data_IF_614900764984
#
_entry.id   IF_614900764984
#
_cell.length_a   1.000
_cell.length_b   1.000
_cell.length_c   1.000
_cell.angle_alpha   90.00
_cell.angle_beta   90.00
_cell.angle_gamma   90.00
#
_symmetry.space_group_name_H-M   'P 1'
#
loop_
_entity.id
_entity.type
_entity.pdbx_description
1 polymer ?
#
# COMPACT_ATOMS: atom_id res chain seq x y z
N UNK A 1 -15.22 -40.17 -65.08
CA UNK A 1 -15.40 -40.38 -63.59
C UNK A 1 -14.43 -40.45 -62.92
N UNK A 2 -13.19 -41.64 -63.41
CA UNK A 2 -11.72 -42.07 -62.87
C UNK A 2 -10.75 -41.25 -62.62
N UNK A 3 -10.95 -39.82 -62.82
CA UNK A 3 -10.05 -38.59 -62.69
C UNK A 3 -10.77 -38.16 -61.19
N UNK A 4 -11.96 -37.95 -61.40
CA UNK A 4 -12.36 -37.80 -60.23
C UNK A 4 -12.28 -38.45 -58.91
N UNK A 5 -12.66 -39.30 -58.59
CA UNK A 5 -11.90 -40.71 -58.08
C UNK A 5 -10.33 -40.45 -57.49
N UNK A 6 -9.43 -40.07 -58.77
CA UNK A 6 -8.02 -40.12 -58.01
C UNK A 6 -7.77 -38.44 -56.97
N UNK A 7 -8.61 -37.65 -57.72
CA UNK A 7 -8.01 -36.14 -57.16
C UNK A 7 -9.04 -36.29 -55.80
N UNK A 8 -10.09 -37.27 -55.64
CA UNK A 8 -10.80 -37.46 -54.37
C UNK A 8 -10.14 -38.58 -53.20
N UNK A 9 -8.80 -39.48 -53.92
CA UNK A 9 -8.15 -39.74 -53.26
C UNK A 9 -7.02 -39.27 -52.60
N UNK A 10 -5.99 -38.34 -53.69
CA UNK A 10 -5.18 -37.26 -53.46
C UNK A 10 -5.40 -36.21 -52.77
N UNK A 11 -6.55 -35.79 -52.53
CA UNK A 11 -7.19 -34.83 -52.00
C UNK A 11 -7.00 -35.64 -50.51
N UNK A 12 -7.79 -37.11 -49.61
CA UNK A 12 -7.93 -37.66 -48.62
C UNK A 12 -6.13 -37.84 -48.34
N UNK A 13 -5.28 -37.69 -49.16
CA UNK A 13 -4.04 -38.55 -48.58
C UNK A 13 -3.04 -37.13 -48.37
N UNK A 14 -3.77 -35.94 -48.56
CA UNK A 14 -3.04 -34.68 -48.19
C UNK A 14 -2.94 -34.37 -47.08
N UNK A 15 -1.46 -34.80 -46.34
CA UNK A 15 -1.76 -34.44 -44.63
C UNK A 15 -0.28 -33.00 -44.67
N UNK A 16 0.22 -32.21 -45.76
CA UNK A 16 0.39 -31.27 -45.77
C UNK A 16 -0.21 -30.43 -45.04
N UNK A 17 0.54 -29.34 -43.84
CA UNK A 17 0.00 -28.21 -42.99
C UNK A 17 -0.80 -28.67 -41.97
N UNK A 18 -1.09 -30.27 -41.77
CA UNK A 18 -1.66 -30.50 -40.69
C UNK A 18 -1.26 -29.87 -38.91
N UNK A 19 0.45 -29.96 -39.20
CA UNK A 19 1.36 -29.24 -38.14
C UNK A 19 1.06 -27.69 -37.62
N UNK A 20 0.81 -27.11 -39.13
CA UNK A 20 0.30 -25.84 -39.24
C UNK A 20 -0.81 -24.86 -38.49
N UNK A 21 -2.32 -26.64 -38.66
CA UNK A 21 -3.57 -26.40 -38.14
C UNK A 21 -3.32 -26.72 -36.80
N UNK A 22 -2.59 -27.80 -36.18
CA UNK A 22 -2.15 -28.11 -34.86
C UNK A 22 -1.88 -26.96 -34.19
N UNK A 23 -0.53 -26.22 -34.45
CA UNK A 23 -0.03 -24.84 -33.78
C UNK A 23 -0.93 -23.81 -33.88
N UNK A 24 -1.94 -23.62 -34.77
CA UNK A 24 -2.87 -22.65 -34.93
C UNK A 24 -3.60 -22.65 -34.01
N UNK A 25 -4.28 -24.26 -33.85
CA UNK A 25 -5.36 -24.02 -32.71
C UNK A 25 -4.95 -24.13 -31.21
N UNK A 26 -3.25 -24.66 -31.13
CA UNK A 26 -2.69 -24.30 -29.35
C UNK A 26 -2.13 -23.06 -29.05
N UNK A 27 -1.68 -22.49 -30.49
CA UNK A 27 -1.27 -21.20 -30.20
C UNK A 27 -2.31 -20.15 -29.10
N UNK A 28 -3.41 -20.32 -29.43
CA UNK A 28 -4.52 -19.15 -28.73
C UNK A 28 -4.09 -19.64 -27.09
N UNK A 29 -4.90 -21.15 -27.04
CA UNK A 29 -4.94 -21.42 -25.69
C UNK A 29 -3.24 -21.34 -24.78
N UNK A 30 -2.34 -21.56 -25.47
CA UNK A 30 -0.67 -21.30 -25.21
C UNK A 30 -0.45 -19.98 -24.56
N UNK A 31 -1.37 -18.93 -25.30
CA UNK A 31 -1.03 -17.20 -24.74
C UNK A 31 -1.76 -17.23 -24.41
N UNK A 32 -2.83 -17.77 -23.83
CA UNK A 32 -3.43 -17.20 -22.68
C UNK A 32 -3.32 -17.37 -21.47
N UNK A 33 -2.61 -18.98 -21.31
CA UNK A 33 -2.31 -19.44 -20.28
C UNK A 33 -0.52 -18.77 -19.69
N UNK A 34 0.02 -18.48 -21.03
CA UNK A 34 1.42 -18.05 -20.78
C UNK A 34 1.27 -16.13 -20.19
N UNK A 35 0.77 -15.53 -21.03
CA UNK A 35 0.42 -14.37 -20.64
C UNK A 35 -0.22 -14.39 -19.05
N UNK A 36 -1.42 -15.29 -18.49
CA UNK A 36 -2.27 -15.21 -17.29
C UNK A 36 -1.13 -15.71 -16.29
N UNK A 37 -0.34 -16.30 -16.75
CA UNK A 37 0.69 -16.69 -15.91
C UNK A 37 1.67 -15.78 -15.68
N UNK A 38 2.42 -15.12 -16.62
CA UNK A 38 3.15 -13.94 -16.55
C UNK A 38 2.26 -12.77 -15.84
N UNK A 39 1.56 -12.15 -16.00
CA UNK A 39 0.25 -11.24 -15.07
C UNK A 39 -0.02 -11.57 -13.98
N UNK A 40 -0.10 -12.80 -13.65
CA UNK A 40 -0.43 -13.01 -12.17
C UNK A 40 0.97 -12.80 -10.78
N UNK A 41 1.98 -13.23 -12.01
CA UNK A 41 2.88 -13.56 -11.69
C UNK A 41 3.57 -11.75 -11.24
N UNK A 42 3.55 -10.78 -12.18
CA UNK A 42 3.76 -9.27 -11.76
C UNK A 42 2.64 -9.14 -10.60
N UNK A 43 1.55 -9.67 -10.96
CA UNK A 43 0.43 -8.21 -9.81
C UNK A 43 0.81 -9.02 -8.41
N UNK A 44 1.19 -10.47 -8.05
CA UNK A 44 1.70 -10.81 -7.17
C UNK A 44 3.00 -10.21 -6.62
N UNK A 45 3.97 -10.26 -7.36
CA UNK A 45 5.19 -8.95 -7.01
C UNK A 45 5.50 -7.89 -6.55
N UNK A 46 4.55 -7.14 -6.88
CA UNK A 46 3.74 -5.79 -7.09
C UNK A 46 2.98 -5.56 -5.50
N UNK A 47 2.10 -6.10 -5.37
CA UNK A 47 1.44 -6.56 -3.85
C UNK A 47 2.79 -7.13 -2.76
N UNK A 48 3.50 -7.98 -3.06
CA UNK A 48 4.32 -8.34 -2.31
C UNK A 48 5.00 -7.24 -1.94
N UNK A 49 5.36 -6.72 -2.55
CA UNK A 49 6.76 -5.15 -2.77
C UNK A 49 5.64 -4.02 -1.98
N UNK A 50 4.50 -4.02 -2.42
CA UNK A 50 3.55 -2.81 -1.58
C UNK A 50 3.72 -3.16 0.07
N UNK A 51 3.19 -4.30 0.25
CA UNK A 51 3.11 -5.03 1.46
C UNK A 51 4.51 -4.63 2.55
N UNK A 52 5.36 -5.39 1.60
CA UNK A 52 6.85 -4.90 2.14
C UNK A 52 7.13 -3.28 2.88
N UNK A 53 6.41 -2.64 1.64
CA UNK A 53 6.72 -0.86 1.48
C UNK A 53 5.76 -0.78 3.07
N UNK A 54 4.57 -1.07 3.53
CA UNK A 54 3.86 -0.34 4.21
C UNK A 54 4.37 -1.40 5.71
N UNK A 55 5.03 -2.24 6.22
CA UNK A 55 5.37 -2.71 6.96
C UNK A 55 7.18 -2.16 7.46
N UNK A 56 7.97 -1.74 6.66
CA UNK A 56 8.75 -1.02 6.40
C UNK A 56 8.22 0.22 7.04
N UNK A 57 7.50 1.28 6.65
CA UNK A 57 6.84 2.59 6.55
C UNK A 57 6.49 2.19 8.47
N UNK A 58 5.63 1.52 8.65
CA UNK A 58 5.34 0.91 9.77
C UNK A 58 6.67 0.57 10.77
N UNK A 59 7.47 0.09 10.71
CA UNK A 59 8.44 -0.21 12.15
C UNK A 59 9.31 1.31 11.87
N UNK A 60 9.48 1.84 10.59
CA UNK A 60 10.07 3.21 10.63
C UNK A 60 9.32 4.05 11.83
N UNK A 61 8.29 4.03 11.12
CA UNK A 61 7.17 5.07 11.85
C UNK A 61 7.12 4.92 13.47
N UNK A 62 7.68 3.53 13.75
CA UNK A 62 7.46 3.11 15.21
C UNK A 62 8.58 3.46 15.56
N UNK A 63 9.96 3.88 15.11
CA UNK A 63 11.04 4.05 15.75
C UNK A 63 11.75 5.72 15.43
N UNK A 64 10.87 6.30 14.64
CA UNK A 64 11.17 7.72 14.55
C UNK A 64 10.88 8.23 15.56
N UNK A 65 11.91 9.71 15.42
CA UNK A 65 11.59 10.59 16.49
C UNK A 65 13.29 11.23 16.70
N UNK A 66 13.42 12.22 18.21
CA UNK A 66 14.66 12.46 18.58
C UNK A 66 14.82 12.58 20.10
N UNK A 67 15.86 12.12 21.08
CA UNK A 67 15.87 11.84 22.08
C UNK A 67 16.62 10.93 22.42
N UNK A 68 16.69 10.96 24.10
CA UNK A 68 17.20 9.87 25.01
C UNK A 68 16.22 8.88 25.96
N UNK A 69 17.08 7.93 26.27
CA UNK A 69 16.15 6.70 26.74
C UNK A 69 15.86 7.13 28.28
N UNK A 70 16.41 8.56 28.55
CA UNK A 70 15.99 9.00 29.88
C UNK A 70 14.52 9.48 29.54
N UNK A 71 14.13 10.13 28.28
CA UNK A 71 13.18 11.37 27.83
C UNK A 71 12.58 10.22 27.06
N UNK A 72 10.85 11.68 26.72
CA UNK A 72 9.98 10.92 26.16
C UNK A 72 10.60 11.82 24.86
N UNK A 73 10.68 10.27 23.90
CA UNK A 73 11.36 11.03 22.09
C UNK A 73 10.56 12.12 21.21
N UNK A 74 10.48 13.52 20.85
CA UNK A 74 10.23 14.44 20.08
C UNK A 74 9.93 13.22 18.42
N UNK A 75 8.76 13.54 18.11
CA UNK A 75 8.65 14.22 16.40
C UNK A 75 8.52 15.17 15.85
N UNK A 76 9.08 15.22 14.85
CA UNK A 76 8.88 16.89 14.24
C UNK A 76 8.34 16.20 12.86
N UNK A 77 7.80 17.55 11.99
CA UNK A 77 7.13 17.83 10.47
C UNK A 77 8.01 16.88 9.81
N UNK A 78 9.65 17.30 10.26
CA UNK A 78 10.73 16.83 9.35
C UNK A 78 11.30 15.26 9.52
N UNK A 79 11.11 14.59 10.79
CA UNK A 79 10.96 13.03 10.82
C UNK A 79 10.01 12.31 9.90
N UNK A 80 8.79 13.18 9.96
CA UNK A 80 7.74 12.49 9.10
C UNK A 80 7.53 12.40 7.63
N UNK A 81 8.64 13.64 7.19
CA UNK A 81 8.74 13.90 5.94
C UNK A 81 9.66 12.97 5.30
N UNK A 82 10.71 12.78 6.39
CA UNK A 82 12.19 12.17 5.75
C UNK A 82 11.71 10.58 5.79
N UNK A 83 10.55 9.97 6.97
CA UNK A 83 9.91 8.81 6.86
C UNK A 83 9.09 8.50 5.37
N UNK A 84 8.31 9.38 5.20
CA UNK A 84 7.94 9.44 3.70
C UNK A 84 8.46 9.55 2.54
N UNK A 85 9.26 10.29 2.64
CA UNK A 85 10.84 10.41 1.43
C UNK A 85 11.56 9.04 1.32
N UNK A 86 11.53 8.14 2.40
CA UNK A 86 12.32 6.85 2.52
C UNK A 86 11.35 5.90 2.44
N UNK A 87 10.40 6.30 2.29
CA UNK A 87 9.11 5.06 2.03
C UNK A 87 9.10 5.11 0.22
N UNK A 88 9.47 6.06 -0.30
CA UNK A 88 9.27 5.98 -1.80
C UNK A 88 10.87 5.77 -2.53
N UNK A 89 11.81 5.76 -1.83
CA UNK A 89 13.19 5.45 -2.05
C UNK A 89 13.18 3.75 -2.07
N UNK A 90 12.30 3.42 -0.93
CA UNK A 90 12.02 2.01 -0.44
C UNK A 90 11.43 1.09 -1.69
N UNK A 91 10.31 2.02 -2.41
CA UNK A 91 9.19 1.17 -3.19
C UNK A 91 10.37 1.20 -4.58
N UNK A 92 11.37 1.80 -4.09
CA UNK A 92 12.21 1.21 -5.68
C UNK A 92 11.54 1.83 -7.02
N UNK A 93 11.03 0.93 -7.96
CA UNK A 93 10.47 0.93 -9.22
C UNK A 93 9.01 0.92 -9.85
N UNK A 94 8.70 1.19 -8.31
CA UNK A 94 7.11 1.30 -8.34
C UNK A 94 6.57 1.87 -8.83
N UNK A 95 7.72 3.40 -8.77
CA UNK A 95 6.75 4.85 -8.75
C UNK A 95 5.67 4.99 -8.17
N UNK A 96 5.82 4.68 -6.87
CA UNK A 96 4.58 4.79 -5.63
C UNK A 96 4.14 5.78 -6.04
N UNK A 97 4.24 7.16 -6.01
CA UNK A 97 3.96 8.28 -5.49
C UNK A 97 3.57 9.09 -6.77
N UNK A 98 3.33 8.24 -8.00
CA UNK A 98 2.68 8.56 -9.18
C UNK A 98 1.44 7.57 -9.23
N UNK A 99 2.10 6.43 -8.53
CA UNK A 99 0.71 5.16 -8.79
C UNK A 99 0.40 5.02 -8.20
N UNK A 100 0.12 5.40 -6.05
CA UNK A 100 -0.17 5.06 -5.55
C UNK A 100 -0.56 6.83 -4.55
N UNK A 101 -0.43 5.95 -3.01
CA UNK A 101 -0.63 6.76 -1.85
C UNK A 101 -0.29 6.25 -0.41
N UNK A 102 1.02 7.11 -0.14
CA UNK A 102 0.62 6.09 1.13
C UNK A 102 0.44 7.24 2.55
N UNK A 103 -0.51 6.65 3.48
CA UNK A 103 -1.09 7.45 4.33
C UNK A 103 -0.39 6.71 5.90
N UNK A 104 0.11 7.57 6.76
CA UNK A 104 0.30 7.44 8.12
C UNK A 104 -0.23 7.76 9.09
N UNK A 105 -0.57 7.28 9.99
CA UNK A 105 -1.91 7.38 11.08
C UNK A 105 -1.23 7.49 12.30
N UNK A 106 -0.82 8.04 13.39
CA UNK A 106 -0.69 7.66 14.72
C UNK A 106 -2.35 7.69 15.46
N UNK A 107 -2.75 6.25 16.20
CA UNK A 107 -3.47 5.86 17.29
C UNK A 107 -2.76 5.87 18.26
N UNK A 108 -4.01 6.65 19.03
CA UNK A 108 -3.90 6.84 20.54
C UNK A 108 -4.97 6.45 21.24
N UNK A 109 -4.83 6.21 22.73
CA UNK A 109 -6.06 5.96 23.50
C UNK A 109 -6.73 7.54 23.25
N UNK A 110 -8.16 7.21 23.70
CA UNK A 110 -8.78 8.49 23.51
C UNK A 110 -9.22 8.86 25.23
N UNK A 111 -8.83 9.81 25.52
CA UNK A 111 -8.34 10.65 26.77
C UNK A 111 -10.04 10.85 27.15
N UNK A 112 -10.95 11.25 26.19
CA UNK A 112 -12.39 10.94 26.48
C UNK A 112 -13.51 9.77 26.61
N UNK A 113 -13.00 8.71 25.98
CA UNK A 113 -13.60 7.93 25.84
C UNK A 113 -13.16 6.30 26.73
N UNK A 114 -13.08 5.79 27.36
CA UNK A 114 -12.82 4.57 28.18
C UNK A 114 -12.75 3.99 27.57
N UNK A 115 -11.50 2.98 27.19
CA UNK A 115 -11.51 1.72 25.42
C UNK A 115 -12.15 1.94 24.23
N UNK A 116 -11.53 3.50 24.34
CA UNK A 116 -11.65 3.82 22.69
C UNK A 116 -9.86 4.23 22.68
N UNK A 117 -10.31 4.60 21.11
CA UNK A 117 -9.32 5.24 20.67
C UNK A 117 -9.43 6.39 19.51
N UNK A 118 -8.26 7.08 19.44
CA UNK A 118 -8.55 8.18 18.55
C UNK A 118 -7.13 8.83 17.50
N UNK A 119 -7.20 8.96 16.44
CA UNK A 119 -6.93 9.46 15.07
C UNK A 119 -5.77 10.68 15.60
N UNK A 120 -4.84 10.93 16.13
CA UNK A 120 -4.64 11.84 17.22
C UNK A 120 -3.52 13.17 15.46
N UNK A 121 -3.14 12.36 14.77
CA UNK A 121 -2.49 12.91 13.05
C UNK A 121 -2.55 11.75 12.49
N UNK A 122 -2.66 12.25 10.90
CA UNK A 122 -2.65 11.51 9.71
C UNK A 122 -1.52 12.21 8.91
N UNK A 123 -0.32 11.65 7.82
CA UNK A 123 0.53 12.09 7.24
C UNK A 123 0.34 11.50 5.74
N UNK A 124 0.11 11.87 4.33
CA UNK A 124 0.73 11.20 3.53
C UNK A 124 1.01 11.80 2.61
N UNK A 125 1.58 10.77 1.33
CA UNK A 125 2.02 10.92 0.19
C UNK A 125 2.07 10.55 -0.96
N UNK A 126 1.40 11.33 -1.94
CA UNK A 126 1.09 10.18 -3.55
C UNK A 126 0.28 10.71 -4.43
N UNK A 127 0.23 10.68 -5.69
CA UNK A 127 -1.07 11.39 -6.42
C UNK A 127 -2.03 11.12 -6.17
N UNK A 128 -2.45 10.17 -5.96
CA UNK A 128 -3.59 9.27 -6.11
C UNK A 128 -4.25 9.82 -4.81
N UNK A 129 -4.80 11.53 -4.55
CA UNK A 129 -5.60 11.80 -3.81
C UNK A 129 -6.83 11.59 -3.58
N UNK A 130 -8.04 10.86 -4.72
CA UNK A 130 -8.85 10.51 -4.60
C UNK A 130 -9.17 9.07 -3.57
N UNK A 131 -7.78 8.88 -3.78
CA UNK A 131 -8.03 7.48 -2.44
C UNK A 131 -7.67 7.81 -0.90
N UNK A 132 -8.76 8.15 0.06
CA UNK A 132 -8.72 8.39 1.63
C UNK A 132 -8.67 7.44 2.19
N UNK A 133 -8.17 7.19 3.40
CA UNK A 133 -8.30 6.49 4.35
C UNK A 133 -9.08 5.69 4.80
N UNK A 134 -9.37 4.17 4.36
CA UNK A 134 -10.40 3.38 5.10
C UNK A 134 -10.83 3.62 6.39
N UNK A 135 -10.08 3.69 7.27
CA UNK A 135 -9.93 3.80 8.33
C UNK A 135 -9.61 4.97 9.41
N UNK A 136 -10.44 6.33 8.85
CA UNK A 136 -10.83 7.47 9.76
C UNK A 136 -9.48 9.21 9.33
N UNK A 137 -10.43 9.63 9.74
CA UNK A 137 -9.33 11.27 9.28
C UNK A 137 -8.69 11.32 10.65
N UNK A 138 -7.84 12.19 10.47
CA UNK A 138 -6.68 12.95 11.76
C UNK A 138 -8.06 13.46 12.38
N UNK A 139 -7.61 13.65 13.95
CA UNK A 139 -9.20 14.20 14.65
C UNK A 139 -9.82 13.24 15.44
N UNK A 140 -10.13 11.68 14.20
CA UNK A 140 -11.02 11.21 14.81
C UNK A 140 -10.81 10.54 16.05
N UNK A 141 -12.32 10.41 16.53
CA UNK A 141 -12.26 9.86 18.24
C UNK A 141 -13.24 8.53 18.33
N UNK A 142 -12.94 8.46 19.24
CA UNK A 142 -14.52 7.00 20.33
C UNK A 142 -13.98 5.90 19.15
N UNK A 143 -13.11 5.82 18.80
CA UNK A 143 -12.54 4.44 17.86
C UNK A 143 -12.65 3.02 18.24
N UNK A 144 -13.64 2.10 18.11
CA UNK A 144 -12.94 0.93 18.49
C UNK A 144 -11.59 -0.25 18.02
N UNK A 145 -10.31 0.73 17.71
CA UNK A 145 -9.23 0.43 16.89
C UNK A 145 -9.51 0.42 15.27
N UNK A 146 -8.08 -0.38 14.84
CA UNK A 146 -7.73 0.54 13.56
C UNK A 146 -8.03 -0.53 12.19
N UNK A 147 -8.29 -0.52 11.30
CA UNK A 147 -8.17 -1.88 10.56
C UNK A 147 -9.62 -2.75 10.18
N UNK A 148 -9.57 -3.55 9.31
CA UNK A 148 -10.14 -4.16 9.01
C UNK A 148 -11.00 -5.08 10.62
N UNK A 149 -12.48 -4.67 10.77
CA UNK A 149 -13.63 -5.42 11.29
C UNK A 149 -12.69 -6.97 11.65
N UNK A 150 -13.01 -7.14 12.74
CA UNK A 150 -12.48 -8.49 13.56
C UNK A 150 -10.99 -8.44 13.63
N UNK A 151 -10.23 -7.48 13.39
CA UNK A 151 -8.72 -7.71 12.99
C UNK A 151 -8.09 -6.02 13.11
N UNK A 152 -8.98 -4.73 14.34
CA UNK A 152 -8.64 -4.22 14.44
C UNK A 152 -7.24 -4.17 15.43
N UNK A 153 -6.24 -3.42 14.94
CA UNK A 153 -5.24 -3.20 16.37
C UNK A 153 -5.74 -1.47 16.97
N UNK A 154 -5.02 -1.97 18.28
CA UNK A 154 -5.56 -1.04 19.51
C UNK A 154 -3.65 -0.65 19.90
N UNK A 155 -3.67 0.56 21.10
CA UNK A 155 -2.57 0.86 21.46
C UNK A 155 -2.73 0.57 22.78
N UNK A 156 -1.57 0.62 23.54
CA UNK A 156 -1.48 0.62 24.98
C UNK A 156 -1.88 2.29 25.78
N UNK A 157 -2.04 1.93 26.81
CA UNK A 157 -2.14 3.35 27.52
C UNK A 157 -0.70 3.73 27.63
N UNK A 158 -0.56 5.52 27.45
CA UNK A 158 0.37 6.43 27.34
C UNK A 158 1.74 5.49 26.21
N UNK A 159 1.04 5.11 25.06
CA UNK A 159 1.72 4.91 23.61
C UNK A 159 1.18 4.70 22.56
N UNK A 160 1.76 4.66 21.71
CA UNK A 160 0.97 5.13 20.36
C UNK A 160 0.63 3.97 19.37
N UNK A 161 -0.07 3.63 18.55
CA UNK A 161 0.35 2.71 17.69
C UNK A 161 0.39 3.37 16.28
N UNK A 162 1.69 2.99 14.94
CA UNK A 162 1.68 3.98 14.29
C UNK A 162 0.91 2.74 13.49
N UNK A 163 -0.24 3.12 12.23
CA UNK A 163 -0.88 2.34 11.38
C UNK A 163 -0.76 2.94 9.67
N UNK A 164 -0.48 2.01 8.93
CA UNK A 164 -0.06 2.88 7.66
C UNK A 164 -0.79 1.74 6.45
N UNK A 165 -1.49 2.43 5.79
CA UNK A 165 -2.16 2.39 4.74
C UNK A 165 -1.25 2.77 3.15
N UNK A 166 -0.78 1.80 2.50
CA UNK A 166 -0.78 1.49 0.89
C UNK A 166 -1.42 1.60 -0.24
N UNK A 167 -1.99 2.43 -0.85
CA UNK A 167 -2.96 2.27 -1.61
C UNK A 167 -1.68 2.45 -3.23
N UNK A 168 -2.02 1.43 -3.74
CA UNK A 168 -1.03 1.39 -4.82
C UNK A 168 -2.29 1.05 -6.39
N UNK A 169 -1.98 1.97 -7.40
CA UNK A 169 -2.49 1.39 -8.74
C UNK A 169 -1.56 0.65 -9.42
N UNK A 170 -1.99 -0.72 -9.99
CA UNK A 170 -1.47 -1.68 -10.92
C UNK A 170 -1.41 -1.10 -11.80
N UNK A 171 -0.53 -1.69 -12.37
CA UNK A 171 0.29 -1.77 -13.97
C UNK A 171 0.42 -2.85 -14.54
N UNK A 172 -0.41 -3.36 -15.32
CA UNK A 172 -1.05 -4.63 -16.00
C UNK A 172 0.28 -4.65 -17.09
N UNK A 173 1.08 -5.77 -17.08
CA UNK A 173 1.91 -6.45 -18.49
C UNK A 173 1.15 -6.04 -19.63
N UNK A 174 -0.17 -6.80 -19.50
CA UNK A 174 -0.96 -7.03 -20.86
C UNK A 174 -2.41 -6.78 -20.63
N UNK A 175 -2.75 -5.98 -21.77
CA UNK A 175 -4.14 -5.36 -21.97
C UNK A 175 -4.63 -4.41 -21.19
N UNK A 176 -5.22 -3.98 -20.02
CA UNK A 176 -5.91 -2.88 -19.28
C UNK A 176 -6.07 -4.29 -17.94
N UNK A 177 -5.26 -4.61 -17.67
CA UNK A 177 -5.67 -5.57 -16.52
C UNK A 177 -6.75 -6.76 -16.38
N UNK A 178 -7.01 -6.48 -17.45
CA UNK A 178 -8.14 -8.21 -17.45
C UNK A 178 -7.79 -9.26 -16.99
N UNK A 179 -6.79 -9.49 -17.23
CA UNK A 179 -5.61 -10.91 -17.05
C UNK A 179 -5.19 -10.97 -15.30
N UNK A 180 -5.24 -9.92 -14.46
CA UNK A 180 -4.74 -9.58 -13.19
C UNK A 180 -6.42 -9.56 -12.24
N UNK A 181 -6.47 -10.21 -11.45
CA UNK A 181 -7.27 -10.01 -9.67
C UNK A 181 -8.25 -8.76 -10.10
N UNK A 182 -7.39 -7.69 -10.03
CA UNK A 182 -7.69 -6.39 -9.32
C UNK A 182 -6.56 -5.86 -9.88
N UNK A 183 -7.07 -4.48 -10.13
CA UNK A 183 -5.85 -2.75 -10.62
C UNK A 183 -6.02 -2.20 -9.54
N UNK A 184 -6.43 -2.37 -8.22
CA UNK A 184 -5.73 -1.67 -6.99
C UNK A 184 -5.44 -2.76 -6.04
N UNK A 185 -4.43 -2.23 -5.31
CA UNK A 185 -3.74 -2.79 -4.40
C UNK A 185 -3.75 -1.87 -2.89
N UNK A 186 -4.20 -2.28 -1.87
CA UNK A 186 -4.10 -1.59 -0.91
C UNK A 186 -3.77 -2.75 0.36
N UNK A 187 -2.36 -2.38 0.95
CA UNK A 187 -1.84 -2.94 2.21
C UNK A 187 -1.57 -1.93 3.43
N UNK A 188 -1.94 -2.76 4.58
CA UNK A 188 -1.93 -2.36 5.75
C UNK A 188 -0.90 -3.19 6.61
N UNK A 189 -0.07 -1.93 7.38
CA UNK A 189 0.58 -2.67 8.50
C UNK A 189 0.60 -1.62 9.54
N UNK A 190 0.66 -2.10 10.81
CA UNK A 190 0.99 -1.41 12.39
C UNK A 190 2.04 -1.94 13.05
N UNK A 191 2.55 -0.67 13.93
CA UNK A 191 3.50 -1.06 15.02
C UNK A 191 3.55 -0.39 16.10
N UNK A 192 3.12 -1.41 16.91
CA UNK A 192 3.44 -0.36 18.52
C UNK A 192 4.48 0.69 18.66
N UNK A 193 5.01 1.98 19.56
CA UNK A 193 5.74 2.88 19.07
C UNK A 193 6.95 2.20 20.13
N UNK A 194 8.07 1.70 19.61
CA UNK A 194 9.16 0.80 20.71
C UNK A 194 9.47 2.00 21.77
N UNK A 195 9.31 3.30 21.88
CA UNK A 195 10.35 4.26 22.94
C UNK A 195 8.80 4.87 23.15
N UNK A 196 8.89 5.39 24.42
CA UNK A 196 8.41 6.17 25.03
C UNK A 196 8.20 7.93 23.86
N UNK A 197 6.97 8.07 23.50
CA UNK A 197 7.08 9.47 22.64
C UNK A 197 6.26 10.55 23.74
N UNK A 198 6.83 11.68 23.48
CA UNK A 198 5.92 12.73 23.52
C UNK A 198 5.03 13.01 22.87
N UNK A 199 3.59 12.48 23.32
CA UNK A 199 2.20 12.57 22.97
C UNK A 199 1.49 14.30 23.73
N UNK A 200 2.01 14.62 24.51
CA UNK A 200 1.45 15.91 24.48
C UNK A 200 1.14 17.17 23.88
N UNK A 201 -0.11 18.24 24.31
CA UNK A 201 -0.44 19.12 23.17
C UNK A 201 -0.27 20.46 24.05
N UNK A 202 0.19 21.26 23.28
CA UNK A 202 0.13 22.87 23.62
C UNK A 202 -0.30 23.38 22.17
N UNK A 203 -1.18 22.95 21.60
CA UNK A 203 -2.00 23.84 20.36
C UNK A 203 -3.04 25.05 21.42
N UNK A 204 -3.09 24.79 22.18
CA UNK A 204 -4.10 25.99 22.91
C UNK A 204 -3.29 26.78 23.62
N UNK A 205 -1.72 26.53 24.21
CA UNK A 205 -0.48 27.58 24.18
C UNK A 205 0.52 27.77 24.11
N UNK A 206 1.78 26.94 23.66
CA UNK A 206 2.49 27.90 22.65
C UNK A 206 3.03 27.63 20.93
N UNK A 207 1.90 26.29 20.70
CA UNK A 207 1.44 25.75 19.53
C UNK A 207 2.90 25.54 18.69
N UNK A 208 3.61 25.15 19.80
CA UNK A 208 4.78 24.31 19.25
C UNK A 208 5.03 22.37 18.50
N UNK A 209 4.12 22.06 19.37
CA UNK A 209 4.19 20.62 18.83
C UNK A 209 2.37 20.35 19.09
N UNK A 210 1.30 21.14 18.18
CA UNK A 210 0.25 20.41 18.27
C UNK A 210 -0.07 19.08 17.58
N UNK A 211 -0.91 18.49 18.73
CA UNK A 211 -1.20 16.70 18.61
C UNK A 211 0.11 16.30 18.38
N UNK A 212 1.32 16.76 19.65
CA UNK A 212 1.93 16.16 19.86
C UNK A 212 2.81 15.69 18.56
N UNK A 213 3.15 16.73 17.52
CA UNK A 213 4.24 16.60 16.82
C UNK A 213 4.62 18.26 16.40
N UNK A 214 5.86 18.21 16.83
CA UNK A 214 7.08 19.80 16.83
C UNK A 214 7.21 20.07 15.54
N UNK A 215 6.65 21.30 15.33
CA UNK A 215 6.72 22.21 14.33
C UNK A 215 8.30 22.90 13.82
N UNK A 216 8.44 22.72 12.92
CA UNK A 216 10.03 23.38 12.18
C UNK A 216 10.09 24.04 11.14
N UNK A 217 10.95 25.10 11.76
CA UNK A 217 10.65 26.24 10.65
C UNK A 217 10.55 26.05 9.23
N UNK A 218 9.96 26.38 8.16
CA UNK A 218 10.29 26.14 6.55
C UNK A 218 9.70 24.41 6.65
N UNK A 219 9.07 23.65 7.65
CA UNK A 219 8.61 22.80 7.01
C UNK A 219 7.08 22.59 7.11
N UNK A 220 6.86 21.91 5.79
CA UNK A 220 5.00 22.24 5.87
C UNK A 220 4.71 20.89 5.76
N UNK A 221 3.54 20.27 6.84
CA UNK A 221 2.82 19.33 7.26
C UNK A 221 2.78 18.95 5.87
N UNK A 222 3.11 17.16 5.65
CA UNK A 222 2.11 16.61 4.69
C UNK A 222 1.05 16.25 5.10
N UNK A 223 -0.11 16.68 4.53
CA UNK A 223 -1.48 16.81 4.97
C UNK A 223 -2.11 15.88 3.78
N UNK A 224 -3.21 15.31 4.70
CA UNK A 224 -4.24 14.22 3.75
C UNK A 224 -5.15 14.66 3.76
#
# INVERSE_FOLDING_TARGET
>A
MTRLRLMIATLRDNRRGVALLEFAFMLPIFLVLSLTGAEMTNYITAKMRISQVALHVADNAARMGNGSLLSAKTISETDIDDLLTGAGLQAGELNLYAQGRVIVSSLEVDPANTGKYRIRWQRCRGSKTGHASSYGVAGATNLTGMGPTGRQVTTQSDNATMFVEVYYEYIPLVGRGTLAPTTSVTEIASMSVRDRRDMSDDSSTTNLHPNGVYKVTGVTASTC
#
